data_IF_351498054467
#
_entry.id   IF_351498054467
#
_cell.length_a   1.000
_cell.length_b   1.000
_cell.length_c   1.000
_cell.angle_alpha   90.00
_cell.angle_beta   90.00
_cell.angle_gamma   90.00
#
_symmetry.space_group_name_H-M   'P 1'
#
loop_
_entity.id
_entity.type
_entity.pdbx_description
1 polymer ?
#
# COMPACT_ATOMS: atom_id res chain seq x y z
N UNK A 1 31.91 -0.20 -5.30
CA UNK A 1 30.78 -1.69 -4.60
C UNK A 1 29.76 -1.13 -4.48
N UNK A 2 28.63 -1.07 -4.75
CA UNK A 2 27.43 -0.82 -4.52
C UNK A 2 26.87 -1.32 -2.97
N UNK A 3 27.21 -0.82 -2.36
CA UNK A 3 26.29 -1.27 -1.10
C UNK A 3 24.74 -1.49 -1.42
N UNK A 4 24.64 -3.08 -1.14
CA UNK A 4 23.35 -3.18 -1.34
C UNK A 4 22.06 -2.37 -0.61
N UNK A 5 20.54 -2.31 -0.75
CA UNK A 5 20.25 -1.17 -0.08
C UNK A 5 19.75 -2.26 1.41
N UNK A 6 19.98 -1.78 2.31
CA UNK A 6 19.27 -2.38 3.34
C UNK A 6 17.75 -3.01 3.21
N UNK A 7 17.55 -3.89 3.78
CA UNK A 7 15.77 -3.88 3.31
C UNK A 7 14.80 -3.06 3.03
N UNK A 8 14.10 -3.46 2.72
CA UNK A 8 13.12 -2.18 2.65
C UNK A 8 12.50 -1.91 3.56
N UNK A 9 11.93 -2.61 4.99
CA UNK A 9 11.68 -2.72 5.66
C UNK A 9 10.19 -3.67 6.21
N UNK A 10 9.74 -3.84 5.03
CA UNK A 10 8.40 -4.83 4.55
C UNK A 10 8.91 -6.15 4.43
N UNK A 11 8.75 -7.01 5.22
CA UNK A 11 9.07 -8.64 4.70
C UNK A 11 8.40 -8.92 3.37
N UNK A 12 7.11 -8.67 3.07
CA UNK A 12 6.58 -8.93 1.92
C UNK A 12 6.97 -8.62 0.81
N UNK A 13 7.20 -7.11 0.91
CA UNK A 13 8.06 -6.75 -0.02
C UNK A 13 9.89 -6.72 -0.50
N UNK A 14 10.37 -7.45 0.50
CA UNK A 14 11.72 -8.03 0.88
C UNK A 14 11.74 -9.12 -0.15
N UNK A 15 10.43 -10.12 0.22
CA UNK A 15 10.60 -11.77 -0.13
C UNK A 15 10.08 -11.71 -1.87
N UNK A 16 9.43 -10.52 -2.20
CA UNK A 16 9.12 -10.14 -3.96
C UNK A 16 10.07 -9.84 -4.66
N UNK A 17 10.85 -9.04 -4.05
CA UNK A 17 12.35 -8.52 -4.53
C UNK A 17 13.17 -9.69 -4.68
N UNK A 18 13.30 -10.36 -3.65
CA UNK A 18 13.90 -11.71 -3.58
C UNK A 18 13.89 -12.70 -4.87
N UNK A 19 12.39 -12.76 -4.87
CA UNK A 19 11.79 -13.48 -5.71
C UNK A 19 12.50 -13.17 -7.41
N UNK A 20 12.67 -11.82 -7.58
CA UNK A 20 13.55 -11.68 -8.63
C UNK A 20 14.87 -11.89 -9.19
N UNK A 21 15.16 -12.37 -8.11
CA UNK A 21 17.19 -13.07 -8.10
C UNK A 21 16.89 -14.70 -8.80
N UNK A 22 15.40 -15.16 -9.22
CA UNK A 22 15.33 -16.45 -9.69
C UNK A 22 15.81 -16.29 -11.80
N UNK A 23 15.59 -14.69 -11.99
CA UNK A 23 15.56 -14.70 -13.61
C UNK A 23 16.96 -14.81 -13.88
N UNK A 24 18.06 -14.89 -13.30
CA UNK A 24 19.29 -15.20 -13.79
C UNK A 24 19.23 -16.23 -14.51
N UNK A 25 18.19 -17.22 -13.34
CA UNK A 25 18.39 -18.82 -13.74
C UNK A 25 17.60 -19.22 -15.28
N UNK A 26 16.43 -18.47 -15.17
CA UNK A 26 15.46 -18.84 -16.45
C UNK A 26 15.23 -18.20 -17.72
N UNK A 27 15.02 -18.82 -18.40
CA UNK A 27 14.90 -18.48 -19.94
C UNK A 27 14.12 -16.95 -20.26
N UNK A 28 14.79 -16.02 -20.94
CA UNK A 28 14.34 -14.66 -21.43
C UNK A 28 12.95 -14.91 -21.31
N UNK A 29 12.05 -15.67 -22.16
CA UNK A 29 10.40 -15.94 -22.34
C UNK A 29 9.85 -16.49 -21.07
N UNK A 30 10.71 -16.22 -19.93
CA UNK A 30 9.77 -16.69 -18.64
C UNK A 30 9.66 -15.70 -17.85
N UNK A 31 10.61 -14.55 -18.19
CA UNK A 31 11.02 -13.27 -17.23
C UNK A 31 9.61 -12.82 -16.98
N UNK A 32 8.81 -12.58 -18.30
CA UNK A 32 7.81 -11.77 -18.27
C UNK A 32 6.85 -12.22 -17.18
N UNK A 33 6.76 -13.47 -16.92
CA UNK A 33 5.71 -14.21 -16.47
C UNK A 33 6.07 -13.79 -14.65
N UNK A 34 7.32 -13.97 -14.45
CA UNK A 34 8.22 -13.35 -12.98
C UNK A 34 7.68 -12.00 -12.62
N UNK A 35 8.24 -11.25 -13.51
CA UNK A 35 7.61 -9.78 -13.60
C UNK A 35 5.99 -9.38 -13.07
N UNK A 36 5.71 -10.13 -13.52
CA UNK A 36 3.74 -10.02 -13.28
C UNK A 36 3.36 -10.57 -12.45
N UNK A 37 4.23 -11.38 -11.64
CA UNK A 37 3.86 -12.04 -10.15
C UNK A 37 4.51 -11.43 -9.52
N UNK A 38 5.77 -10.70 -9.28
CA UNK A 38 6.36 -9.63 -8.74
C UNK A 38 5.53 -8.09 -8.40
N UNK A 39 4.56 -7.90 -9.66
CA UNK A 39 4.26 -6.86 -9.98
C UNK A 39 3.28 -6.75 -9.23
N UNK A 40 2.04 -7.77 -9.37
CA UNK A 40 0.60 -8.48 -8.48
C UNK A 40 1.14 -8.38 -7.33
N UNK A 41 1.81 -8.95 -6.98
CA UNK A 41 2.46 -9.04 -5.06
C UNK A 41 2.63 -8.05 -4.79
N UNK A 42 3.32 -7.06 -4.94
CA UNK A 42 3.94 -5.67 -4.75
C UNK A 42 2.42 -4.52 -4.54
N UNK A 43 1.69 -4.59 -5.51
CA UNK A 43 0.30 -4.08 -5.79
C UNK A 43 -0.27 -4.40 -4.74
N UNK A 44 -0.96 -6.19 -4.79
CA UNK A 44 -1.69 -5.74 -3.45
C UNK A 44 -0.93 -5.83 -1.91
N UNK A 45 0.67 -5.86 -1.79
CA UNK A 45 1.12 -5.36 -0.84
C UNK A 45 0.48 -3.69 -0.20
N UNK A 46 0.91 -2.79 -1.04
CA UNK A 46 0.83 -1.87 -1.44
C UNK A 46 -0.53 -1.28 -1.12
N UNK A 47 -1.88 -1.92 -1.83
CA UNK A 47 -3.50 -1.52 -1.47
C UNK A 47 -3.66 -2.18 0.02
N UNK A 48 -3.00 -3.00 0.77
CA UNK A 48 -3.20 -3.56 1.82
C UNK A 48 -2.64 -1.86 3.43
N UNK A 49 -1.52 -2.20 2.69
CA UNK A 49 -0.69 -0.76 3.26
C UNK A 49 -1.76 0.62 3.63
N UNK A 50 -2.24 0.98 2.52
CA UNK A 50 -3.29 2.01 2.12
C UNK A 50 -4.87 1.91 2.74
N UNK A 51 -5.37 0.44 2.91
CA UNK A 51 -6.56 0.62 3.80
C UNK A 51 -5.95 0.66 5.46
N UNK A 52 -5.01 0.52 5.88
CA UNK A 52 -4.84 1.09 7.31
C UNK A 52 -4.81 2.68 7.81
N UNK A 53 -4.94 3.03 6.53
CA UNK A 53 -5.05 4.71 6.68
C UNK A 53 -6.70 5.12 6.42
N UNK A 54 -7.22 3.75 6.71
CA UNK A 54 -8.67 4.90 6.24
C UNK A 54 -10.05 4.00 7.43
N UNK A 55 -8.91 3.90 8.79
CA UNK A 55 -9.82 3.55 10.13
C UNK A 55 -9.21 5.07 10.80
N UNK A 56 -10.05 5.72 11.14
CA UNK A 56 -10.59 6.64 12.37
C UNK A 56 -10.16 8.56 11.72
N UNK A 57 -11.01 8.74 10.87
CA UNK A 57 -11.74 9.69 10.90
C UNK A 57 -13.34 10.19 11.41
N UNK A 58 -13.19 9.69 11.95
CA UNK A 58 -14.66 10.16 12.55
C UNK A 58 -15.43 10.97 12.88
N UNK A 59 -16.12 10.91 11.63
CA UNK A 59 -17.70 11.61 10.87
C UNK A 59 -19.28 11.87 11.64
N UNK A 60 -18.24 11.81 12.76
CA UNK A 60 -20.03 11.85 13.68
C UNK A 60 -20.79 12.75 13.60
N UNK A 61 -21.75 12.64 13.19
CA UNK A 61 -22.92 13.88 12.98
C UNK A 61 -22.93 14.65 14.12
N UNK A 62 -22.61 15.83 13.42
CA UNK A 62 -22.05 17.17 14.79
C UNK A 62 -23.45 17.86 15.27
N UNK A 63 -23.73 18.04 17.09
CA UNK A 63 -24.82 18.45 17.06
C UNK A 63 -25.09 20.04 16.81
N UNK A 64 -26.33 20.08 15.96
CA UNK A 64 -26.09 21.04 15.31
C UNK A 64 -26.08 22.14 16.47
N UNK A 65 -24.55 23.61 16.16
CA UNK A 65 -24.97 24.51 16.39
C UNK A 65 -26.44 25.46 15.68
N UNK A 66 -27.00 26.03 16.48
CA UNK A 66 -27.76 27.44 16.02
C UNK A 66 -29.24 26.92 16.76
N UNK A 67 -29.36 26.91 17.96
CA UNK A 67 -30.56 27.15 18.21
C UNK A 67 -31.04 29.09 17.97
N UNK A 68 -30.93 29.49 17.45
CA UNK A 68 -30.79 30.84 17.00
C UNK A 68 -31.66 31.62 18.38
N UNK A 69 -31.11 32.38 19.14
CA UNK A 69 -31.56 33.82 19.93
C UNK A 69 -32.24 34.39 19.27
N UNK A 70 -33.38 34.85 19.22
CA UNK A 70 -34.06 36.52 19.13
C UNK A 70 -34.70 36.26 17.27
N UNK A 71 -36.17 36.68 17.60
CA UNK A 71 -37.03 37.36 16.86
C UNK A 71 -38.60 36.94 16.60
N UNK A 72 -39.31 37.56 17.12
CA UNK A 72 -40.75 37.92 16.34
C UNK A 72 -41.75 37.77 16.99
N UNK A 73 -42.53 39.04 17.83
CA UNK A 73 -43.94 39.81 17.83
C UNK A 73 -43.95 40.37 19.17
#
# INVERSE_FOLDING_TARGET
>A
MSELPEGTGDERVDAIVAGLGRLGELPVSEHVAVFGEAFSGLEATLAAAGDDDHTDGDGGPGPGAGEQAEGHR
#
